data_IF_877717551356
#
_entry.id   IF_877717551356
#
_cell.length_a   1.000
_cell.length_b   1.000
_cell.length_c   1.000
_cell.angle_alpha   90.00
_cell.angle_beta   90.00
_cell.angle_gamma   90.00
#
_symmetry.space_group_name_H-M   'P 1'
#
loop_
_entity.id
_entity.type
_entity.pdbx_description
1 polymer ?
#
# COMPACT_ATOMS: atom_id res chain seq x y z
N UNK A 1 22.01 -6.35 -8.27
CA UNK A 1 20.94 -6.80 -7.05
C UNK A 1 21.41 -6.17 -5.97
N UNK A 2 22.12 -6.14 -5.56
CA UNK A 2 22.66 -6.65 -4.45
C UNK A 2 21.63 -4.86 -3.58
N UNK A 3 21.92 -3.81 -4.23
CA UNK A 3 21.88 -2.72 -3.94
C UNK A 3 20.15 -2.68 -3.32
N UNK A 4 19.49 -3.31 -4.40
CA UNK A 4 17.96 -3.28 -4.21
C UNK A 4 17.36 -4.08 -3.39
N UNK A 5 18.04 -5.77 -3.13
CA UNK A 5 17.48 -6.10 -1.82
C UNK A 5 17.98 -5.61 -0.42
N UNK A 6 18.66 -4.64 -0.17
CA UNK A 6 19.12 -3.76 0.55
C UNK A 6 17.80 -3.10 1.12
N UNK A 7 17.62 -1.84 0.07
CA UNK A 7 16.44 -1.28 0.10
C UNK A 7 15.26 -2.05 0.28
N UNK A 8 14.64 -3.13 0.18
CA UNK A 8 13.44 -4.04 0.51
C UNK A 8 13.64 -4.60 1.68
N UNK A 9 14.54 -4.85 1.99
CA UNK A 9 14.98 -5.62 3.26
C UNK A 9 14.94 -4.61 4.46
N UNK A 10 15.50 -3.29 4.36
CA UNK A 10 14.73 -1.97 5.08
C UNK A 10 13.22 -1.44 5.47
N UNK A 11 13.03 -1.43 3.88
CA UNK A 11 11.60 -1.19 3.73
C UNK A 11 10.56 -2.30 4.69
N UNK A 12 10.88 -3.29 4.54
CA UNK A 12 10.38 -4.99 4.67
C UNK A 12 10.12 -5.06 6.55
N UNK A 13 11.53 -4.23 7.35
CA UNK A 13 11.98 -4.26 8.70
C UNK A 13 10.87 -2.94 8.77
N UNK A 14 11.00 -2.18 8.52
CA UNK A 14 10.22 -0.68 8.69
C UNK A 14 8.70 -0.88 9.17
N UNK A 15 7.65 -1.67 8.04
CA UNK A 15 6.49 -2.25 7.64
C UNK A 15 6.24 -2.88 8.71
N UNK A 16 7.07 -4.00 8.96
CA UNK A 16 7.10 -5.24 10.24
C UNK A 16 7.05 -4.74 11.42
N UNK A 17 8.05 -3.32 11.41
CA UNK A 17 7.92 -2.94 12.99
C UNK A 17 7.06 -1.95 13.53
N UNK A 18 6.56 -0.89 12.36
CA UNK A 18 5.65 -0.21 12.71
C UNK A 18 4.26 -0.75 13.21
N UNK A 19 3.80 -1.49 11.98
CA UNK A 19 2.03 -2.39 12.40
C UNK A 19 2.06 -2.99 13.12
N UNK A 20 3.54 -4.08 13.56
CA UNK A 20 3.17 -4.73 14.68
C UNK A 20 2.99 -4.46 16.41
N UNK A 21 4.05 -3.00 16.14
CA UNK A 21 3.88 -2.33 17.59
C UNK A 21 2.91 -1.24 17.79
N UNK A 22 2.50 -0.87 16.57
CA UNK A 22 1.07 -0.47 17.18
C UNK A 22 0.01 -1.21 17.20
N UNK A 23 -0.31 -2.80 16.30
CA UNK A 23 -1.37 -3.46 16.38
C UNK A 23 -1.27 -4.07 18.02
N UNK A 24 -0.17 -4.60 18.43
CA UNK A 24 0.53 -4.82 19.97
C UNK A 24 -0.24 -3.95 21.04
N UNK A 25 -0.11 -2.35 21.05
CA UNK A 25 -0.79 -1.57 21.29
C UNK A 25 -1.74 -1.26 21.71
N UNK A 26 -2.96 -1.78 20.35
CA UNK A 26 -3.98 -1.15 20.34
C UNK A 26 -5.16 -2.32 20.61
N UNK A 27 -4.79 -3.80 20.73
CA UNK A 27 -5.39 -4.75 21.37
C UNK A 27 -4.94 -4.85 22.60
N UNK A 28 -4.10 -4.54 23.10
CA UNK A 28 -3.71 -4.53 25.25
C UNK A 28 -4.28 -3.59 25.72
N UNK A 29 -5.40 -2.47 24.82
CA UNK A 29 -5.54 -1.40 25.30
C UNK A 29 -7.40 -1.56 25.36
N UNK A 30 -8.08 -1.44 25.96
CA UNK A 30 -9.49 -2.12 26.28
C UNK A 30 -10.09 -0.55 25.79
N UNK A 31 -9.79 0.65 26.21
CA UNK A 31 -10.27 2.13 25.63
C UNK A 31 -10.48 2.23 24.33
N UNK A 32 -9.54 1.53 23.34
CA UNK A 32 -9.64 1.99 22.36
C UNK A 32 -9.71 0.71 21.12
N UNK A 33 -10.70 -0.17 21.90
CA UNK A 33 -11.44 -1.02 21.02
C UNK A 33 -12.96 -0.53 20.98
N UNK A 34 -12.89 0.28 19.59
CA UNK A 34 -13.74 1.28 19.06
C UNK A 34 -14.58 0.75 17.95
N UNK A 35 -15.10 1.13 17.33
CA UNK A 35 -15.69 0.70 15.74
C UNK A 35 -14.75 1.20 14.93
N UNK A 36 -14.23 2.61 15.01
CA UNK A 36 -13.37 2.76 13.54
C UNK A 36 -12.00 2.43 14.04
N UNK A 37 -11.68 1.92 15.24
CA UNK A 37 -10.17 1.07 15.53
C UNK A 37 -10.31 -0.15 15.14
N UNK A 38 -11.52 -0.95 14.48
CA UNK A 38 -11.32 -1.72 13.88
C UNK A 38 -10.70 -2.43 12.44
N UNK A 39 -11.40 -1.13 11.86
CA UNK A 39 -10.49 -1.08 10.48
C UNK A 39 -8.93 -0.29 10.49
N UNK A 40 -8.62 0.14 11.63
CA UNK A 40 -6.83 0.05 11.78
C UNK A 40 -6.19 -0.93 12.22
N UNK A 41 -7.39 -2.14 12.85
CA UNK A 41 -6.27 -2.76 13.31
C UNK A 41 -6.40 -4.13 11.72
N UNK A 42 -7.50 -4.20 11.27
CA UNK A 42 -7.86 -4.72 10.21
C UNK A 42 -6.30 -4.28 8.94
N UNK A 43 -6.12 -2.83 8.66
CA UNK A 43 -5.18 -2.46 7.59
C UNK A 43 -3.89 -2.68 8.49
N UNK A 44 -3.35 -2.74 9.57
CA UNK A 44 -2.37 -3.34 10.21
C UNK A 44 -2.11 -4.43 9.80
N UNK A 45 -3.12 -5.54 10.08
CA UNK A 45 -2.77 -6.57 9.80
C UNK A 45 -2.27 -7.00 8.31
N UNK A 46 -3.33 -6.58 7.69
CA UNK A 46 -2.89 -6.46 6.09
C UNK A 46 -1.63 -5.76 5.86
N UNK A 47 -1.01 -4.91 6.36
CA UNK A 47 0.89 -4.36 6.22
C UNK A 47 1.30 -5.80 6.59
N UNK A 48 1.21 -6.19 7.37
CA UNK A 48 1.82 -7.34 8.30
C UNK A 48 1.95 -8.29 7.17
N UNK A 49 0.94 -8.58 6.92
CA UNK A 49 0.73 -9.54 5.61
C UNK A 49 1.04 -9.40 4.03
N UNK A 50 1.49 -8.04 4.11
CA UNK A 50 1.97 -7.29 2.92
C UNK A 50 3.53 -7.94 2.76
N UNK A 51 4.07 -7.27 3.97
CA UNK A 51 5.96 -7.31 4.61
C UNK A 51 6.07 -9.34 4.45
N UNK A 52 5.41 -9.95 5.21
CA UNK A 52 5.84 -10.91 5.13
C UNK A 52 5.25 -12.03 4.02
N UNK A 53 4.19 -12.01 3.61
CA UNK A 53 3.88 -13.00 2.36
C UNK A 53 4.11 -12.66 0.89
N UNK A 54 4.62 -11.08 0.81
CA UNK A 54 4.66 -10.47 -0.21
C UNK A 54 5.96 -10.24 -0.58
N UNK A 55 6.64 -9.23 0.14
CA UNK A 55 7.77 -8.48 0.07
C UNK A 55 8.57 -9.45 0.15
N UNK A 56 8.62 -9.79 1.42
CA UNK A 56 9.77 -10.81 1.99
C UNK A 56 10.11 -11.87 0.93
N UNK A 57 9.19 -13.08 0.10
CA UNK A 57 9.67 -13.69 -0.66
C UNK A 57 10.25 -13.11 -1.98
N UNK A 58 9.21 -12.33 -2.84
CA UNK A 58 9.14 -11.52 -3.38
C UNK A 58 10.91 -11.06 -4.19
N UNK A 59 11.00 -10.13 -3.26
CA UNK A 59 12.03 -8.87 -3.19
C UNK A 59 13.42 -9.49 -2.21
N UNK A 60 13.28 -10.15 -1.26
CA UNK A 60 14.43 -11.01 -0.79
C UNK A 60 14.43 -11.93 -1.23
N UNK A 61 14.10 -12.71 -0.91
CA UNK A 61 13.99 -14.43 -1.05
C UNK A 61 14.80 -14.17 -2.50
N UNK A 62 13.82 -14.26 -3.31
CA UNK A 62 14.05 -14.39 -4.68
C UNK A 62 13.63 -15.31 -5.40
N UNK A 63 13.60 -16.17 -4.95
CA UNK A 63 13.32 -17.39 -5.88
C UNK A 63 12.21 -17.72 -6.03
N UNK A 64 10.92 -16.67 -6.03
CA UNK A 64 9.45 -16.57 -6.55
C UNK A 64 9.47 -16.35 -8.11
N UNK A 65 11.16 -16.38 -8.81
CA UNK A 65 11.14 -16.11 -10.31
C UNK A 65 11.30 -17.24 -10.76
N UNK A 66 11.60 -18.44 -9.91
CA UNK A 66 12.28 -19.32 -10.66
C UNK A 66 11.24 -20.43 -11.15
N UNK A 67 10.18 -20.51 -10.48
CA UNK A 67 8.94 -21.36 -10.66
C UNK A 67 7.95 -20.34 -11.56
N UNK A 68 7.76 -20.77 -12.83
CA UNK A 68 6.05 -19.70 -13.60
C UNK A 68 5.36 -19.66 -12.70
N UNK A 69 4.33 -20.97 -12.35
CA UNK A 69 3.27 -20.76 -11.38
C UNK A 69 3.14 -19.19 -10.23
N UNK A 70 4.74 -19.84 -9.44
CA UNK A 70 4.97 -18.79 -8.44
C UNK A 70 5.42 -17.37 -8.31
N UNK A 71 5.88 -17.31 -9.59
CA UNK A 71 6.46 -16.06 -9.89
C UNK A 71 4.69 -14.80 -10.07
N UNK A 72 4.13 -15.81 -10.91
CA UNK A 72 2.52 -14.98 -11.28
C UNK A 72 1.88 -14.97 -10.38
N UNK A 73 1.93 -15.95 -9.61
CA UNK A 73 0.84 -15.60 -7.68
C UNK A 73 1.26 -14.73 -7.10
N UNK A 74 2.57 -14.19 -6.84
CA UNK A 74 3.23 -13.02 -6.14
C UNK A 74 3.01 -11.56 -6.76
N UNK A 75 2.81 -11.64 -8.43
CA UNK A 75 2.69 -10.47 -8.71
C UNK A 75 1.03 -10.32 -8.64
N UNK A 76 0.38 -11.29 -8.68
CA UNK A 76 -1.00 -10.94 -7.90
C UNK A 76 -1.36 -10.78 -6.24
N UNK A 77 -0.82 -11.46 -5.44
CA UNK A 77 -0.41 -11.20 -4.67
C UNK A 77 -0.15 -9.80 -3.86
N UNK A 78 0.64 -9.04 -4.59
CA UNK A 78 1.00 -7.86 -4.57
C UNK A 78 -0.12 -7.06 -5.07
N UNK A 79 -0.70 -7.29 -6.09
CA UNK A 79 -1.98 -5.99 -6.73
C UNK A 79 -3.20 -6.55 -5.54
N UNK A 80 -3.51 -7.49 -4.92
CA UNK A 80 -4.36 -7.74 -4.17
C UNK A 80 -3.93 -7.28 -2.46
N UNK A 81 -3.16 -7.20 -2.03
CA UNK A 81 -2.53 -6.28 -0.37
C UNK A 81 -2.83 -4.24 -1.14
N UNK A 82 -2.10 -4.55 -2.33
CA UNK A 82 -2.12 -2.77 -2.74
C UNK A 82 -3.43 -2.59 -2.58
N UNK A 83 -4.58 -3.17 -3.53
CA UNK A 83 -5.71 -2.58 -3.66
C UNK A 83 -6.70 -2.66 -2.06
N UNK A 84 -6.63 -3.68 -1.25
CA UNK A 84 -6.86 -3.83 0.06
C UNK A 84 -6.34 -2.64 0.69
N UNK A 85 -5.14 -2.47 0.94
CA UNK A 85 -4.38 -0.89 0.95
C UNK A 85 -5.44 0.36 1.15
N UNK A 86 -5.63 0.18 -0.11
CA UNK A 86 -6.21 1.47 -0.37
C UNK A 86 -7.34 1.60 -0.36
N UNK A 87 -8.35 0.28 0.00
CA UNK A 87 -9.73 0.07 -0.10
C UNK A 87 -9.82 0.52 1.99
N UNK A 88 -9.04 -0.03 2.51
CA UNK A 88 -8.83 0.74 4.32
C UNK A 88 -8.76 1.89 4.20
N UNK A 89 -7.93 2.51 3.31
CA UNK A 89 -7.74 4.33 3.86
C UNK A 89 -8.76 4.70 3.05
N UNK A 90 -9.58 3.97 2.17
CA UNK A 90 -10.66 4.88 1.83
C UNK A 90 -11.80 4.74 2.84
N UNK A 91 -11.99 3.81 3.61
CA UNK A 91 -13.02 3.51 4.25
C UNK A 91 -12.57 4.00 5.65
N UNK A 92 -10.97 4.04 5.80
CA UNK A 92 -10.72 5.57 7.26
C UNK A 92 -11.42 6.45 7.11
N UNK A 93 -11.24 7.15 5.71
CA UNK A 93 -11.78 8.40 5.61
C UNK A 93 -13.28 8.48 5.37
N UNK A 94 -14.05 7.75 5.43
CA UNK A 94 -15.52 8.14 5.29
C UNK A 94 -15.55 7.80 6.48
N UNK A 95 -15.17 6.71 7.26
CA UNK A 95 -15.31 7.21 8.95
C UNK A 95 -15.23 7.84 9.56
N UNK A 96 -14.21 9.01 9.09
CA UNK A 96 -13.54 9.96 9.86
C UNK A 96 -14.75 10.82 9.27
N UNK A 97 -15.33 11.28 7.62
CA UNK A 97 -16.17 11.76 7.09
C UNK A 97 -17.30 11.91 7.81
N UNK A 98 -17.84 10.45 8.54
CA UNK A 98 -19.36 10.41 8.85
C UNK A 98 -19.19 11.19 10.33
N UNK A 99 -17.90 10.52 11.33
CA UNK A 99 -17.79 11.00 12.71
C UNK A 99 -17.71 12.75 12.48
N UNK A 100 -17.19 13.62 11.53
CA UNK A 100 -17.29 14.58 12.10
C UNK A 100 -18.19 15.63 11.05
N UNK A 101 -18.93 15.16 10.35
CA UNK A 101 -19.88 15.66 9.68
C UNK A 101 -21.45 15.38 10.00
N UNK A 102 -21.37 14.18 10.59
CA UNK A 102 -22.73 13.44 11.02
C UNK A 102 -22.36 13.23 12.34
N UNK A 103 -22.45 13.45 13.21
CA UNK A 103 -21.74 13.20 14.61
C UNK A 103 -22.57 12.86 15.15
N UNK A 104 -24.14 12.68 15.61
CA UNK A 104 -25.44 11.86 16.44
C UNK A 104 -25.59 10.78 15.15
N UNK A 105 -25.43 10.84 14.03
CA UNK A 105 -26.24 9.70 12.92
C UNK A 105 -24.93 8.68 13.35
N UNK A 106 -23.92 9.47 13.28
CA UNK A 106 -22.59 8.40 13.24
C UNK A 106 -22.57 7.45 14.69
N UNK A 107 -23.05 8.32 15.65
CA UNK A 107 -22.93 7.76 17.30
C UNK A 107 -24.26 6.35 16.95
N UNK A 108 -24.85 6.65 16.46
CA UNK A 108 -26.05 5.63 16.04
C UNK A 108 -26.30 4.49 15.54
N UNK A 109 -25.33 4.33 14.45
CA UNK A 109 -25.01 3.49 13.46
C UNK A 109 -23.88 3.14 13.24
N UNK A 110 -22.40 3.75 14.04
CA UNK A 110 -21.10 2.80 14.09
C UNK A 110 -21.15 2.06 14.95
N UNK A 111 -21.17 1.01 14.80
CA UNK A 111 -21.05 -0.29 15.52
C UNK A 111 -19.71 -1.53 15.45
N UNK A 112 -19.19 -2.35 16.04
CA UNK A 112 -18.02 -3.17 16.18
C UNK A 112 -18.62 -4.09 14.67
N UNK A 113 -19.57 -4.32 14.95
CA UNK A 113 -20.31 -5.63 13.73
C UNK A 113 -20.14 -5.21 12.13
N UNK A 114 -20.72 -3.40 12.27
CA UNK A 114 -20.70 -3.00 10.96
C UNK A 114 -19.32 -2.76 10.47
N UNK A 115 -18.24 -2.47 11.46
CA UNK A 115 -16.81 -2.30 11.20
C UNK A 115 -16.41 -3.72 10.72
N UNK A 116 -16.46 -4.83 11.15
CA UNK A 116 -15.99 -6.21 10.94
C UNK A 116 -16.72 -6.72 9.77
N UNK A 117 -18.03 -5.89 9.41
CA UNK A 117 -18.73 -6.37 7.87
C UNK A 117 -18.23 -5.49 6.94
N UNK A 118 -17.79 -4.69 6.95
CA UNK A 118 -16.53 -3.33 6.15
C UNK A 118 -15.33 -4.17 5.87
N UNK A 119 -14.65 -4.38 6.60
CA UNK A 119 -13.58 -5.24 6.52
C UNK A 119 -13.68 -6.21 5.92
N UNK A 120 -14.50 -7.56 5.87
CA UNK A 120 -14.73 -8.41 5.52
C UNK A 120 -15.06 -8.59 3.81
N UNK A 121 -16.28 -7.36 3.47
CA UNK A 121 -16.19 -6.88 1.93
C UNK A 121 -15.15 -5.98 1.59
N UNK A 122 -14.33 -5.14 2.24
CA UNK A 122 -12.98 -5.06 1.79
C UNK A 122 -12.13 -6.13 1.36
N UNK A 123 -11.99 -7.26 1.70
CA UNK A 123 -10.93 -8.55 1.76
C UNK A 123 -11.64 -9.19 0.58
N UNK A 124 -12.94 -9.42 0.41
CA UNK A 124 -13.60 -9.95 -0.42
C UNK A 124 -13.14 -8.95 -1.86
N UNK A 125 -13.55 -8.03 -1.73
CA UNK A 125 -13.13 -7.07 -3.17
C UNK A 125 -11.97 -7.29 -3.62
N UNK A 126 -11.26 -7.00 -2.47
CA UNK A 126 -9.62 -7.20 -2.92
C UNK A 126 -9.08 -8.27 -3.65
N UNK A 127 -9.99 -9.37 -3.05
CA UNK A 127 -9.38 -11.17 -4.00
C UNK A 127 -10.31 -11.14 -4.98
N UNK A 128 -11.73 -10.70 -5.26
CA UNK A 128 -12.26 -10.47 -6.47
C UNK A 128 -11.30 -9.98 -7.48
N UNK A 129 -11.00 -8.50 -7.10
CA UNK A 129 -10.50 -7.58 -8.61
C UNK A 129 -8.89 -8.68 -8.48
N UNK A 130 -8.03 -8.97 -7.91
CA UNK A 130 -7.10 -10.01 -7.98
C UNK A 130 -7.32 -11.11 -8.81
N UNK A 131 -8.68 -11.48 -8.76
CA UNK A 131 -8.66 -12.72 -9.88
C UNK A 131 -9.35 -13.02 -11.12
N UNK A 132 -9.69 -11.41 -11.41
CA UNK A 132 -9.75 -11.30 -13.04
C UNK A 132 -8.99 -11.41 -13.76
N UNK A 133 -7.40 -11.16 -13.72
CA UNK A 133 -6.48 -11.67 -14.18
C UNK A 133 -5.96 -12.93 -14.58
N UNK A 134 -6.61 -13.85 -13.24
CA UNK A 134 -6.19 -15.69 -13.72
C UNK A 134 -7.75 -16.20 -14.33
N UNK A 135 -8.08 -15.51 -14.44
CA UNK A 135 -9.38 -15.80 -15.51
C UNK A 135 -8.91 -15.73 -17.23
N UNK A 136 -8.86 -14.47 -16.89
CA UNK A 136 -8.34 -13.49 -17.96
C UNK A 136 -7.51 -13.65 -19.24
N UNK A 137 -6.27 -13.38 -18.30
CA UNK A 137 -5.00 -13.37 -19.20
C UNK A 137 -3.72 -13.58 -18.35
N UNK A 138 -2.61 -14.56 -19.55
CA UNK A 138 -1.50 -15.08 -19.25
C UNK A 138 -0.15 -14.09 -19.22
N UNK A 139 -0.35 -12.42 -18.40
CA UNK A 139 0.56 -11.69 -18.60
C UNK A 139 2.11 -12.01 -18.06
N UNK A 140 1.89 -12.74 -16.83
CA UNK A 140 2.96 -12.71 -15.98
C UNK A 140 4.21 -13.58 -16.76
N UNK A 141 3.40 -14.40 -17.93
CA UNK A 141 3.95 -15.43 -17.97
C UNK A 141 5.84 -14.90 -18.86
N UNK A 142 5.16 -14.01 -19.83
CA UNK A 142 6.70 -13.31 -20.29
C UNK A 142 7.47 -12.66 -19.08
N UNK A 143 7.17 -12.29 -18.47
CA UNK A 143 7.71 -10.99 -17.49
C UNK A 143 8.32 -12.41 -16.60
N UNK A 144 7.95 -13.52 -15.80
CA UNK A 144 8.66 -15.05 -15.42
C UNK A 144 9.66 -15.51 -15.99
N UNK A 145 9.30 -15.64 -17.32
CA UNK A 145 10.07 -16.30 -18.22
C UNK A 145 11.48 -15.66 -18.71
N UNK A 146 11.59 -14.11 -18.52
CA UNK A 146 12.34 -13.45 -19.08
C UNK A 146 13.31 -13.06 -17.50
N UNK A 147 13.16 -12.66 -16.53
CA UNK A 147 13.67 -13.40 -15.20
C UNK A 147 14.07 -14.48 -14.66
N UNK A 148 13.22 -15.55 -14.92
CA UNK A 148 13.89 -17.24 -15.08
C UNK A 148 15.31 -17.23 -15.78
N UNK A 149 15.51 -16.34 -17.35
CA UNK A 149 16.33 -16.65 -17.91
C UNK A 149 17.66 -15.61 -17.40
N UNK A 150 17.59 -14.65 -16.63
CA UNK A 150 18.65 -13.80 -16.25
C UNK A 150 19.24 -14.49 -14.92
N UNK A 151 18.74 -15.55 -14.54
CA UNK A 151 18.85 -16.01 -12.85
C UNK A 151 19.54 -17.35 -13.24
N UNK A 152 19.21 -17.76 -14.57
CA UNK A 152 19.88 -18.81 -15.40
C UNK A 152 21.48 -18.56 -15.38
N UNK A 153 21.59 -17.76 -16.76
CA UNK A 153 22.63 -16.94 -17.06
C UNK A 153 23.55 -16.73 -15.97
N UNK A 154 23.30 -16.05 -14.91
CA UNK A 154 23.51 -15.43 -13.77
C UNK A 154 24.97 -17.15 -12.79
N UNK A 155 23.77 -18.01 -12.71
CA UNK A 155 23.95 -19.65 -12.08
C UNK A 155 25.14 -20.48 -12.86
N UNK A 156 24.63 -20.24 -14.00
CA UNK A 156 26.32 -21.11 -14.91
C UNK A 156 27.27 -19.76 -14.40
N UNK A 157 28.22 -20.57 -13.66
CA UNK A 157 29.73 -19.52 -14.10
C UNK A 157 30.17 -19.45 -15.27
N UNK A 158 30.86 -18.68 -15.56
CA UNK A 158 31.86 -18.23 -16.53
C UNK A 158 32.26 -20.00 -17.03
N UNK A 159 31.83 -20.07 -18.55
CA UNK A 159 33.32 -20.46 -19.18
C UNK A 159 33.99 -19.13 -19.48
N UNK A 160 35.61 -19.17 -18.89
CA UNK A 160 36.81 -19.24 -19.25
C UNK A 160 37.41 -20.05 -20.04
N UNK A 161 37.34 -19.23 -21.65
CA UNK A 161 38.03 -19.37 -22.46
C UNK A 161 36.55 -20.01 -24.04
N UNK A 162 35.94 -18.76 -24.44
CA UNK A 162 36.11 -18.84 -26.31
C UNK A 162 36.11 -17.19 -26.93
N UNK A 163 36.88 -17.15 -27.58
CA UNK A 163 37.00 -16.09 -28.23
C UNK A 163 35.02 -16.01 -29.19
N UNK A 164 34.71 -14.78 -28.83
CA UNK A 164 33.73 -14.17 -29.39
C UNK A 164 34.21 -13.64 -30.81
N UNK A 165 33.91 -14.77 -31.89
CA UNK A 165 33.83 -13.57 -33.04
C UNK A 165 32.50 -14.09 -33.60
N UNK A 166 31.44 -12.76 -33.72
CA UNK A 166 30.18 -13.16 -34.32
C UNK A 166 29.97 -13.61 -35.31
N UNK A 167 29.13 -14.33 -35.49
CA UNK A 167 28.88 -15.42 -36.72
C UNK A 167 27.47 -15.34 -36.28
N UNK A 168 26.61 -15.10 -36.96
CA UNK A 168 25.25 -14.93 -37.38
C UNK A 168 24.82 -16.10 -38.08
N UNK A 169 24.92 -17.29 -37.26
CA UNK A 169 24.28 -18.88 -38.18
C UNK A 169 22.61 -18.61 -38.40
N UNK A 170 22.25 -18.17 -38.94
CA UNK A 170 21.22 -19.04 -39.93
C UNK A 170 21.41 -19.99 -40.04
N UNK A 171 20.19 -20.98 -39.44
CA UNK A 171 19.80 -22.41 -39.61
C UNK A 171 19.94 -22.83 -40.95
N UNK A 172 19.90 -23.18 -42.00
CA UNK A 172 20.00 -23.70 -43.34
C UNK A 172 18.78 -24.76 -43.18
N UNK A 173 17.51 -24.84 -44.04
CA UNK A 173 16.91 -25.97 -44.50
C UNK A 173 17.09 -26.21 -45.74
N UNK A 174 17.09 -27.32 -46.34
CA UNK A 174 17.59 -27.37 -47.73
C UNK A 174 16.29 -27.35 -48.74
N UNK A 175 16.45 -27.03 -49.99
CA UNK A 175 15.36 -26.02 -50.45
C UNK A 175 14.99 -27.22 -51.59
N UNK A 176 13.99 -28.12 -51.43
CA UNK A 176 13.27 -28.94 -51.83
C UNK A 176 11.89 -29.79 -51.39
N UNK A 177 11.02 -29.32 -50.83
CA UNK A 177 9.60 -29.25 -51.26
C UNK A 177 8.62 -27.96 -50.83
N UNK A 178 8.66 -26.58 -51.73
CA UNK A 178 7.62 -26.07 -51.61
C UNK A 178 6.78 -26.02 -53.03
N UNK A 179 6.16 -27.29 -52.33
CA UNK A 179 4.56 -27.22 -52.90
C UNK A 179 3.65 -27.43 -51.85
N UNK A 180 2.29 -27.04 -52.19
CA UNK A 180 1.02 -27.09 -51.32
C UNK A 180 1.11 -27.61 -49.55
N UNK A 181 1.36 -26.82 -48.98
CA UNK A 181 0.21 -27.05 -47.84
C UNK A 181 -0.18 -25.21 -47.93
N UNK A 182 -0.31 -24.19 -48.41
CA UNK A 182 -1.35 -23.18 -48.21
C UNK A 182 -2.73 -23.37 -47.39
N UNK A 183 -2.41 -23.41 -46.03
CA UNK A 183 -3.52 -23.36 -45.62
C UNK A 183 -4.00 -21.99 -45.26
N UNK A 184 -4.98 -21.70 -46.25
CA UNK A 184 -5.72 -20.05 -46.10
C UNK A 184 -6.62 -20.18 -44.64
N UNK A 185 -5.93 -19.60 -44.03
CA UNK A 185 -7.10 -19.20 -42.95
C UNK A 185 -7.95 -17.96 -43.30
N UNK A 186 -8.83 -18.41 -43.75
CA UNK A 186 -9.47 -17.23 -44.11
C UNK A 186 -9.93 -15.73 -42.98
N UNK A 187 -8.86 -14.63 -42.78
CA UNK A 187 -9.49 -13.97 -41.58
C UNK A 187 -10.68 -13.64 -41.95
N UNK A 188 -11.90 -13.43 -41.23
CA UNK A 188 -12.48 -12.34 -41.54
C UNK A 188 -12.15 -10.75 -41.23
N UNK A 189 -12.95 -10.37 -41.79
CA UNK A 189 -12.51 -8.45 -41.50
C UNK A 189 -13.63 -8.17 -40.19
N UNK A 190 -12.63 -8.47 -39.18
CA UNK A 190 -13.05 -7.95 -37.80
C UNK A 190 -12.75 -8.64 -36.60
N UNK A 191 -12.03 -9.85 -37.55
CA UNK A 191 -11.57 -10.43 -35.84
C UNK A 191 -9.84 -10.37 -35.60
N UNK A 192 -9.78 -9.65 -34.32
CA UNK A 192 -8.86 -9.47 -33.39
C UNK A 192 -7.40 -10.98 -33.91
N UNK A 193 -6.50 -11.17 -33.85
CA UNK A 193 -5.49 -12.07 -33.46
C UNK A 193 -5.21 -12.06 -32.11
N UNK A 194 -5.34 -13.42 -31.83
CA UNK A 194 -5.00 -14.12 -30.51
C UNK A 194 -3.48 -12.95 -29.50
N UNK A 195 -2.78 -12.70 -30.27
CA UNK A 195 -1.80 -11.71 -30.14
C UNK A 195 -2.84 -10.20 -29.60
N UNK A 196 -3.02 -9.42 -30.51
CA UNK A 196 -4.06 -8.36 -30.51
C UNK A 196 -4.96 -8.43 -29.38
N UNK A 197 -5.83 -9.50 -29.38
CA UNK A 197 -6.56 -9.52 -28.23
C UNK A 197 -6.08 -9.59 -26.83
N UNK A 198 -5.14 -10.32 -26.76
CA UNK A 198 -4.28 -10.32 -25.63
C UNK A 198 -3.92 -8.96 -25.03
N UNK A 199 -3.41 -8.02 -25.91
CA UNK A 199 -2.47 -6.53 -25.97
C UNK A 199 -3.65 -5.44 -25.48
N UNK A 200 -4.86 -6.09 -26.00
CA UNK A 200 -6.23 -4.96 -25.68
C UNK A 200 -6.63 -5.03 -24.12
N UNK A 201 -6.96 -6.57 -24.15
CA UNK A 201 -7.34 -7.03 -22.95
C UNK A 201 -6.76 -6.71 -21.73
N UNK A 202 -5.17 -6.52 -21.51
CA UNK A 202 -4.02 -6.10 -20.99
C UNK A 202 -4.28 -4.83 -20.45
N UNK A 203 -4.75 -4.36 -21.43
CA UNK A 203 -5.21 -2.54 -21.31
C UNK A 203 -5.93 -1.98 -20.88
N UNK A 204 -6.88 -2.77 -20.98
CA UNK A 204 -8.17 -2.57 -20.28
C UNK A 204 -8.26 -2.95 -18.24
N UNK A 205 -7.44 -3.99 -18.35
CA UNK A 205 -7.12 -4.73 -17.20
C UNK A 205 -6.57 -3.37 -16.63
N UNK A 206 -5.55 -2.54 -17.25
CA UNK A 206 -4.54 -1.73 -16.34
C UNK A 206 -5.18 -0.51 -16.51
N UNK A 207 -5.98 -0.16 -16.76
CA UNK A 207 -7.24 0.73 -17.08
C UNK A 207 -7.80 0.59 -15.89
N UNK A 208 -8.56 -0.50 -15.38
CA UNK A 208 -9.30 -0.86 -14.41
C UNK A 208 -8.49 -0.39 -13.27
N UNK A 209 -7.68 -1.41 -13.46
CA UNK A 209 -6.39 -1.39 -12.05
C UNK A 209 -6.24 0.32 -11.84
N UNK A 210 -5.66 1.03 -12.86
CA UNK A 210 -5.72 2.52 -12.56
C UNK A 210 -6.60 3.05 -12.02
N UNK A 211 -7.84 2.81 -12.16
CA UNK A 211 -8.78 3.24 -11.29
C UNK A 211 -9.59 3.07 -10.28
N UNK A 212 -8.92 1.09 -10.00
CA UNK A 212 -9.71 1.23 -9.01
C UNK A 212 -8.49 1.52 -7.65
N UNK A 213 -7.01 1.49 -8.42
CA UNK A 213 -6.05 1.23 -6.83
C UNK A 213 -5.81 3.12 -7.14
N UNK A 214 -6.18 4.22 -8.08
CA UNK A 214 -5.69 5.30 -7.92
C UNK A 214 -6.45 6.15 -7.49
N UNK A 215 -7.58 6.48 -9.05
CA UNK A 215 -8.74 7.25 -9.30
C UNK A 215 -9.80 7.35 -8.52
N UNK A 216 -9.91 6.12 -8.33
CA UNK A 216 -11.60 5.76 -7.31
C UNK A 216 -10.71 6.06 -5.82
N UNK A 217 -9.52 5.51 -5.11
CA UNK A 217 -9.33 6.11 -3.75
C UNK A 217 -9.09 7.80 -4.15
N UNK A 218 -8.26 8.66 -5.17
CA UNK A 218 -8.04 9.64 -5.03
C UNK A 218 -9.22 10.03 -4.60
N UNK A 219 -10.31 10.22 -5.47
CA UNK A 219 -11.66 10.62 -5.56
C UNK A 219 -12.54 10.40 -4.29
N UNK A 220 -12.41 9.79 -3.85
CA UNK A 220 -12.71 9.52 -2.45
C UNK A 220 -12.18 10.38 -1.41
N UNK A 221 -10.93 10.50 -1.30
CA UNK A 221 -10.20 11.26 -0.88
C UNK A 221 -10.49 12.65 -0.61
N UNK A 222 -10.28 13.25 -1.67
CA UNK A 222 -10.78 14.68 -2.34
C UNK A 222 -12.39 15.26 -2.08
N UNK A 223 -13.33 14.23 -2.34
CA UNK A 223 -14.98 14.10 -1.87
C UNK A 223 -15.02 14.53 -0.47
N UNK A 224 -14.07 13.32 0.14
CA UNK A 224 -14.49 13.20 2.22
C UNK A 224 -13.81 14.57 2.75
N UNK A 225 -12.62 15.20 2.06
CA UNK A 225 -11.71 16.11 2.60
C UNK A 225 -12.54 17.69 1.89
N UNK A 226 -13.14 17.82 0.57
CA UNK A 226 -13.54 18.82 0.54
C UNK A 226 -14.97 19.24 1.10
N UNK A 227 -15.51 18.23 1.58
CA UNK A 227 -16.89 18.34 2.47
C UNK A 227 -16.42 18.77 3.78
N UNK A 228 -15.55 18.01 4.04
CA UNK A 228 -15.42 18.00 5.49
C UNK A 228 -14.09 19.97 6.12
N UNK A 229 -13.31 20.33 4.90
CA UNK A 229 -13.38 21.59 5.18
C UNK A 229 -14.71 22.59 4.83
N UNK A 230 -15.47 21.91 4.10
CA UNK A 230 -16.44 22.86 4.04
C UNK A 230 -17.70 23.64 5.14
N UNK A 231 -17.92 21.78 5.39
CA UNK A 231 -18.78 21.69 6.99
C UNK A 231 -17.43 22.49 7.69
N UNK A 232 -16.79 22.38 8.16
CA UNK A 232 -15.54 22.88 9.45
C UNK A 232 -15.88 24.39 9.32
N UNK A 233 -15.71 25.18 8.14
CA UNK A 233 -15.76 26.30 7.62
C UNK A 233 -16.87 26.98 8.26
N UNK A 234 -17.90 26.38 7.57
CA UNK A 234 -19.55 26.75 7.51
C UNK A 234 -19.79 27.01 9.15
N UNK A 235 -19.69 25.90 9.69
CA UNK A 235 -19.82 25.75 11.32
C UNK A 235 -18.83 26.78 12.11
N UNK A 236 -17.95 27.34 11.39
CA UNK A 236 -16.37 28.41 12.32
C UNK A 236 -17.14 29.29 12.30
N UNK A 237 -17.80 29.46 10.82
CA UNK A 237 -18.58 31.27 10.26
C UNK A 237 -19.75 31.25 11.39
N UNK A 238 -20.53 30.48 11.44
CA UNK A 238 -22.42 29.76 11.63
C UNK A 238 -22.01 30.15 13.73
N UNK A 239 -21.02 29.70 14.26
CA UNK A 239 -20.47 29.70 15.50
C UNK A 239 -20.00 31.44 16.03
N UNK A 240 -19.66 32.29 15.01
CA UNK A 240 -18.44 33.13 15.38
C UNK A 240 -20.11 33.91 15.12
N UNK A 241 -20.78 34.22 14.16
CA UNK A 241 -22.51 34.98 13.88
C UNK A 241 -23.21 34.87 15.30
N UNK A 242 -22.97 33.70 16.07
CA UNK A 242 -23.77 33.00 17.36
C UNK A 242 -22.69 34.24 18.38
N UNK A 243 -21.59 34.02 18.40
CA UNK A 243 -21.01 34.07 19.95
C UNK A 243 -20.62 36.18 19.58
N UNK A 244 -21.04 36.37 18.38
CA UNK A 244 -20.91 37.60 18.15
C UNK A 244 -22.26 38.46 18.55
N UNK A 245 -23.81 37.67 18.58
CA UNK A 245 -24.64 37.94 19.10
C UNK A 245 -24.81 37.54 20.77
N UNK A 246 -23.78 36.33 21.24
CA UNK A 246 -24.03 36.37 22.79
C UNK A 246 -22.88 37.46 23.38
N UNK A 247 -22.97 37.95 24.36
CA UNK A 247 -22.28 38.65 25.19
C UNK A 247 -21.27 37.73 26.24
N UNK A 248 -21.05 36.45 25.85
CA UNK A 248 -20.15 35.75 26.78
C UNK A 248 -18.87 35.57 26.67
N UNK A 249 -18.12 35.96 27.68
CA UNK A 249 -17.02 35.71 28.15
C UNK A 249 -16.06 34.55 27.78
N UNK A 250 -16.99 33.42 27.70
CA UNK A 250 -16.33 32.54 27.46
C UNK A 250 -15.87 31.59 25.72
N UNK A 251 -15.07 32.41 25.22
CA UNK A 251 -14.89 32.23 23.64
C UNK A 251 -14.81 30.63 23.74
N UNK A 252 -15.51 30.13 22.90
CA UNK A 252 -15.71 28.60 22.12
C UNK A 252 -14.56 28.11 21.29
N UNK A 253 -13.85 27.39 22.15
CA UNK A 253 -12.37 26.58 21.20
C UNK A 253 -12.90 26.41 19.77
N UNK A 254 -12.87 27.43 18.86
CA UNK A 254 -13.15 26.93 17.62
C UNK A 254 -12.98 25.42 16.87
N UNK A 255 -13.99 25.25 16.17
CA UNK A 255 -14.59 23.84 15.59
C UNK A 255 -13.47 23.21 15.05
N UNK A 256 -12.21 23.95 14.21
CA UNK A 256 -10.78 24.14 13.66
C UNK A 256 -10.14 23.15 14.30
N UNK A 257 -10.05 24.01 15.16
CA UNK A 257 -8.87 23.85 16.74
C UNK A 257 -9.60 22.14 17.20
N UNK A 258 -10.61 22.23 17.66
CA UNK A 258 -11.39 21.23 17.94
C UNK A 258 -10.83 19.99 16.91
N UNK A 259 -11.49 19.95 15.57
CA UNK A 259 -11.21 18.91 14.60
C UNK A 259 -9.51 18.89 14.19
N UNK A 260 -9.18 20.09 14.42
CA UNK A 260 -7.47 20.41 13.60
C UNK A 260 -6.18 18.19 13.60
N UNK A 261 -6.35 17.69 14.58
CA UNK A 261 -5.75 16.33 14.04
C UNK A 261 -6.54 15.60 13.30
N UNK A 262 -7.68 15.96 13.28
CA UNK A 262 -8.48 14.91 12.32
C UNK A 262 -8.26 14.82 10.99
N UNK A 263 -8.38 16.50 10.38
CA UNK A 263 -8.45 17.37 9.35
C UNK A 263 -6.73 17.22 8.83
N UNK A 264 -5.69 16.99 9.60
CA UNK A 264 -4.26 16.83 9.36
C UNK A 264 -4.04 15.44 9.47
N UNK A 265 -4.72 14.06 9.82
CA UNK A 265 -4.96 12.85 9.20
C UNK A 265 -5.21 12.92 8.21
N UNK A 266 -6.17 13.21 7.21
CA UNK A 266 -6.75 13.03 6.59
C UNK A 266 -5.82 13.64 5.21
N UNK A 267 -5.82 14.69 5.32
CA UNK A 267 -4.58 15.50 4.19
C UNK A 267 -3.26 15.27 4.28
N UNK A 268 -3.06 14.40 5.38
CA UNK A 268 -1.35 13.62 5.48
C UNK A 268 -1.72 12.43 4.64
N UNK A 269 -2.87 11.75 4.72
CA UNK A 269 -2.91 10.61 4.26
C UNK A 269 -3.19 10.61 2.72
N UNK A 270 -3.79 11.79 1.78
CA UNK A 270 -3.61 12.27 0.73
C UNK A 270 -2.58 12.41 0.14
N UNK A 271 -1.56 13.38 0.93
CA UNK A 271 -0.19 13.90 0.82
C UNK A 271 0.85 12.81 0.28
N UNK A 272 0.87 11.53 1.32
CA UNK A 272 1.57 10.56 1.10
C UNK A 272 0.61 9.67 -0.09
N UNK A 273 -0.93 9.51 0.08
CA UNK A 273 -0.90 8.80 -0.99
C UNK A 273 -0.66 9.10 -2.50
N UNK A 274 -0.36 10.76 -2.76
CA UNK A 274 -0.02 11.49 -3.89
C UNK A 274 1.21 11.25 -4.01
N UNK A 275 2.47 11.44 -2.88
CA UNK A 275 3.82 10.82 -3.40
C UNK A 275 4.10 9.48 -3.57
N UNK A 276 3.51 8.69 -2.45
CA UNK A 276 3.48 7.08 -3.00
C UNK A 276 3.09 6.75 -4.10
N UNK A 277 1.64 6.74 -4.41
CA UNK A 277 1.20 6.12 -5.51
C UNK A 277 1.66 7.15 -6.86
N UNK A 278 1.26 8.58 -7.12
CA UNK A 278 1.49 9.11 -8.34
C UNK A 278 2.44 8.53 -9.53
N UNK A 279 3.64 8.88 -8.80
CA UNK A 279 5.18 7.94 -9.51
C UNK A 279 5.16 6.51 -10.23
N UNK A 280 4.45 5.67 -9.20
CA UNK A 280 4.61 4.19 -10.10
C UNK A 280 2.96 4.27 -11.01
N UNK A 281 2.53 4.73 -10.09
CA UNK A 281 1.14 4.89 -11.65
C UNK A 281 1.79 5.91 -13.00
N UNK A 282 2.16 6.80 -12.97
CA UNK A 282 2.85 7.73 -14.28
C UNK A 282 3.62 6.78 -14.89
N UNK A 283 4.75 5.89 -13.90
CA UNK A 283 5.61 4.94 -14.98
C UNK A 283 4.47 3.59 -15.65
N UNK A 284 3.70 3.08 -15.24
CA UNK A 284 2.71 1.94 -15.24
C UNK A 284 1.83 2.59 -16.97
N UNK A 285 1.08 3.10 -16.86
CA UNK A 285 0.60 4.16 -17.86
C UNK A 285 1.61 4.37 -18.98
N UNK A 286 2.87 4.95 -18.61
CA UNK A 286 4.04 4.89 -19.62
C UNK A 286 3.95 3.98 -20.58
N UNK A 287 3.78 2.62 -19.44
CA UNK A 287 3.90 1.30 -20.26
C UNK A 287 2.71 0.67 -20.78
N UNK A 288 1.48 1.55 -20.82
CA UNK A 288 0.34 1.27 -21.27
C UNK A 288 0.00 2.08 -22.94
N UNK A 289 0.80 2.79 -22.96
CA UNK A 289 0.81 3.76 -24.13
C UNK A 289 1.97 3.67 -25.16
N UNK A 290 3.26 2.83 -24.93
CA UNK A 290 3.77 2.41 -25.66
C UNK A 290 3.91 1.09 -26.16
N UNK A 291 3.31 0.21 -25.61
CA UNK A 291 3.30 -1.40 -26.24
C UNK A 291 4.76 -2.03 -25.93
N UNK A 292 5.24 -1.50 -24.67
CA UNK A 292 6.42 -1.94 -24.07
C UNK A 292 7.81 -2.14 -25.31
N UNK A 293 7.49 -0.81 -26.28
CA UNK A 293 8.56 -0.39 -27.07
C UNK A 293 10.07 0.15 -26.56
N UNK A 294 9.09 1.07 -25.04
CA UNK A 294 10.06 1.35 -23.99
C UNK A 294 10.95 0.64 -23.23
N UNK A 295 11.00 -0.74 -23.43
CA UNK A 295 11.73 -1.48 -22.65
C UNK A 295 13.61 -1.32 -22.43
N UNK A 296 13.50 0.01 -22.33
CA UNK A 296 14.70 0.32 -22.38
C UNK A 296 15.38 -0.15 -20.49
N UNK A 297 16.53 0.08 -19.85
CA UNK A 297 17.24 -0.54 -18.72
C UNK A 297 16.43 0.89 -17.85
N UNK A 298 16.64 2.24 -18.12
CA UNK A 298 16.15 3.13 -17.10
C UNK A 298 14.73 2.94 -17.41
N UNK A 299 13.66 3.01 -18.11
CA UNK A 299 12.45 2.60 -17.80
C UNK A 299 12.09 1.59 -16.71
N UNK A 300 12.83 0.44 -16.63
CA UNK A 300 12.66 -1.05 -15.53
C UNK A 300 13.15 0.04 -14.29
N UNK A 301 14.17 0.26 -14.49
CA UNK A 301 14.79 1.29 -13.14
C UNK A 301 13.84 1.92 -12.88
N UNK A 302 13.57 3.44 -13.15
CA UNK A 302 12.02 3.84 -12.93
C UNK A 302 10.88 3.40 -11.94
N UNK A 303 10.64 2.54 -12.89
CA UNK A 303 9.30 1.26 -12.67
C UNK A 303 9.90 0.51 -10.90
N UNK A 304 10.98 0.07 -10.81
CA UNK A 304 11.18 -0.51 -9.41
C UNK A 304 11.59 0.57 -8.28
N UNK A 305 12.13 1.79 -8.74
CA UNK A 305 11.96 2.68 -7.98
C UNK A 305 10.88 3.53 -7.39
N UNK A 306 10.04 3.81 -8.56
CA UNK A 306 8.64 4.13 -8.57
C UNK A 306 7.41 2.87 -7.46
N UNK A 307 8.22 1.64 -7.63
CA UNK A 307 7.39 0.91 -6.79
C UNK A 307 8.18 0.30 -5.59
N UNK A 308 9.38 0.65 -5.42
CA UNK A 308 9.56 0.53 -3.89
C UNK A 308 9.31 1.66 -3.17
N UNK A 309 8.89 3.19 -3.68
CA UNK A 309 8.78 4.19 -3.33
C UNK A 309 6.98 4.06 -3.01
N UNK A 310 6.14 3.12 -3.57
CA UNK A 310 4.55 3.30 -3.34
C UNK A 310 4.45 1.96 -2.96
N UNK A 311 5.37 0.99 -2.67
CA UNK A 311 5.34 0.03 -1.76
C UNK A 311 6.40 0.43 0.12
N UNK A 312 6.39 1.36 -0.08
CA UNK A 312 6.59 2.07 1.41
C UNK A 312 5.51 2.20 2.26
N UNK A 313 4.43 2.82 1.42
CA UNK A 313 3.26 3.42 1.87
C UNK A 313 2.92 2.51 3.24
N UNK A 314 2.38 1.07 3.25
CA UNK A 314 1.94 0.71 4.19
C UNK A 314 3.12 1.05 5.58
N UNK A 315 4.45 1.24 5.30
CA UNK A 315 5.37 1.25 6.32
C UNK A 315 5.14 2.71 7.55
N UNK A 316 4.55 3.72 6.82
CA UNK A 316 4.53 5.01 7.09
C UNK A 316 3.13 5.13 8.07
N UNK A 317 2.18 4.53 6.86
CA UNK A 317 0.67 4.32 7.97
C UNK A 317 0.59 4.40 9.22
N UNK A 318 1.10 3.21 9.64
CA UNK A 318 0.99 3.23 11.21
C UNK A 318 1.24 4.70 12.49
N UNK A 319 2.44 5.13 11.38
CA UNK A 319 2.89 6.31 12.45
C UNK A 319 2.41 7.28 11.87
N UNK A 320 1.14 7.44 11.08
CA UNK A 320 0.13 8.43 10.91
C UNK A 320 -1.01 8.32 11.89
N UNK A 321 -1.29 7.27 11.32
CA UNK A 321 -2.45 6.90 12.83
C UNK A 321 -2.11 6.63 14.42
N UNK A 322 -1.01 6.22 14.32
CA UNK A 322 -0.39 6.23 16.08
C UNK A 322 -0.29 8.10 16.51
N UNK A 323 -0.03 9.19 15.80
CA UNK A 323 0.11 10.30 16.14
C UNK A 323 -1.32 10.97 15.44
N UNK A 324 -1.91 11.23 14.80
CA UNK A 324 -2.86 11.58 14.13
C UNK A 324 -4.42 11.47 14.51
N UNK A 325 -4.33 9.94 15.12
CA UNK A 325 -6.10 9.47 15.56
C UNK A 325 -5.33 9.95 16.96
N UNK A 326 -6.52 11.31 18.09
CA UNK A 326 -6.62 11.59 18.93
C UNK A 326 -6.78 10.27 20.07
N UNK A 327 -7.56 9.11 19.68
CA UNK A 327 -7.78 8.22 21.29
C UNK A 327 -6.00 7.67 21.08
N UNK A 328 -5.77 7.00 20.50
CA UNK A 328 -4.36 6.16 20.04
C UNK A 328 -3.30 7.42 20.30
N UNK A 329 -3.10 8.46 20.31
CA UNK A 329 -2.17 9.72 20.42
C UNK A 329 -1.74 10.12 21.91
N UNK A 330 -3.71 10.00 22.55
CA UNK A 330 -3.94 10.39 23.90
C UNK A 330 -2.97 9.21 24.59
N UNK A 331 -3.81 7.83 24.28
CA UNK A 331 -3.64 6.38 25.13
C UNK A 331 -1.78 6.82 24.66
N UNK A 332 -1.60 6.46 23.54
CA UNK A 332 0.12 6.18 23.36
C UNK A 332 1.28 7.45 24.60
N UNK A 333 0.65 8.54 24.66
CA UNK A 333 1.15 9.81 25.39
C UNK A 333 0.85 9.64 27.03
N UNK A 334 -0.55 8.81 27.40
CA UNK A 334 -0.57 8.34 28.30
C UNK A 334 0.25 7.62 29.08
N UNK A 335 0.70 6.36 28.43
CA UNK A 335 1.17 5.09 28.72
C UNK A 335 2.98 5.81 28.94
N UNK A 336 3.15 6.35 28.32
CA UNK A 336 4.88 6.54 28.13
C UNK A 336 4.92 7.90 29.98
N UNK A 337 3.90 8.80 29.77
CA UNK A 337 4.56 9.48 31.14
C UNK A 337 4.02 8.83 32.50
N UNK A 338 2.94 7.76 32.37
CA UNK A 338 3.10 6.66 33.59
C UNK A 338 4.44 5.75 33.61
N UNK A 339 5.00 5.44 32.43
CA UNK A 339 6.36 4.42 32.87
C UNK A 339 7.49 5.79 32.93
N UNK A 340 7.26 6.61 32.63
CA UNK A 340 8.25 7.82 33.07
C UNK A 340 7.98 8.02 34.69
N UNK A 341 6.94 8.53 35.59
CA UNK A 341 6.70 8.63 36.38
C UNK A 341 6.92 7.00 37.62
N UNK A 342 6.97 6.56 36.85
CA UNK A 342 7.08 4.55 37.96
C UNK A 342 8.46 4.98 37.84
N UNK A 343 9.46 5.06 36.92
CA UNK A 343 10.92 4.91 36.55
C UNK A 343 11.10 6.18 37.25
N UNK A 344 10.77 7.38 37.77
CA UNK A 344 11.25 8.47 38.41
C UNK A 344 11.00 7.56 39.99
N UNK A 345 10.51 6.64 40.18
CA UNK A 345 9.64 6.38 41.65
C UNK A 345 10.59 5.83 42.41
N UNK A 346 11.20 4.38 41.20
CA UNK A 346 11.83 3.38 41.41
C UNK A 346 13.46 4.32 41.68
N UNK A 347 13.76 4.99 40.68
CA UNK A 347 15.46 5.68 40.82
C UNK A 347 15.67 6.16 42.71
N UNK A 348 14.24 6.81 43.13
CA UNK A 348 14.45 7.31 44.68
C UNK A 348 14.27 6.37 45.53
N UNK A 349 14.36 4.97 45.30
CA UNK A 349 13.66 3.70 46.14
C UNK A 349 15.76 3.16 46.00
N UNK A 350 16.39 3.26 45.52
CA UNK A 350 17.88 2.80 45.48
C UNK A 350 18.54 3.24 46.76
N UNK A 351 18.08 2.21 47.80
CA UNK A 351 19.16 2.36 49.24
C UNK A 351 20.30 2.82 49.05
N UNK A 352 20.50 4.03 50.21
CA UNK A 352 21.99 4.67 50.44
C UNK A 352 22.54 3.65 51.29
N UNK A 353 23.56 2.47 50.94
CA UNK A 353 24.24 1.80 51.21
C UNK A 353 25.11 3.07 52.39
N UNK A 354 24.82 2.26 53.60
CA UNK A 354 25.24 2.85 54.58
C UNK A 354 26.70 2.58 54.72
N UNK A 355 27.57 3.01 54.79
CA UNK A 355 29.33 3.64 54.75
C UNK A 355 29.57 3.43 55.91
N UNK A 356 29.98 1.86 56.19
CA UNK A 356 30.39 1.73 57.33
C UNK A 356 31.69 2.44 57.97
N UNK A 357 31.42 3.16 58.73
CA UNK A 357 32.34 3.47 59.42
C UNK A 357 33.54 2.61 60.08
N UNK A 358 34.47 2.62 59.76
CA UNK A 358 35.45 1.66 60.53
C UNK A 358 36.37 2.22 61.06
N UNK A 359 36.10 2.28 62.59
CA UNK A 359 37.32 2.81 63.49
C UNK A 359 38.00 1.81 63.61
N UNK A 360 39.52 1.49 63.71
CA UNK A 360 40.65 0.52 64.55
C UNK A 360 41.58 1.10 64.22
#
# INVERSE_FOLDING_TARGET
MGSLVIFWSINLGITIATNLSLLIFMVNKRKLHTASNVILISILITGLLFGIVYILPRFIIGTTYSILFVCKLFGYLGALFTVNINLHVCAISFDRFFAVVFPFRYRQIASKRASVLLCVIIWFISFLICAIPLITFDRDTKICLGASRIINETNTSMPTNLSTTLTTTASVLPSTIQSNLTTTVSVTPGTLSPTQLFILSWRIYLLFIFFVLFLFPLAVLIMTYGTMLFVVFTHAKKVHSLTVATTETNKPKSLIIQNRKALLQVALIIGAFLIFFLPYVMATVVFLINDLKFASEGVYTYSNITQLIAFSYPAVNPLLYAYYNKDISHEITKSFKSKSASNILNTDRTPVTNEKTTTA
#
